data_IF_698464354410
#
_entry.id   IF_698464354410
#
_cell.length_a   1.000
_cell.length_b   1.000
_cell.length_c   1.000
_cell.angle_alpha   90.00
_cell.angle_beta   90.00
_cell.angle_gamma   90.00
#
_symmetry.space_group_name_H-M   'P 1'
#
loop_
_entity.id
_entity.type
_entity.pdbx_description
1 polymer ?
#
# COMPACT_ATOMS: atom_id res chain seq x y z
N UNK A 1 -23.72 19.29 6.03
CA UNK A 1 -22.55 17.93 6.17
C UNK A 1 -22.73 17.44 5.34
N UNK A 2 -21.22 17.63 4.21
CA UNK A 2 -21.31 16.91 2.94
C UNK A 2 -20.05 15.95 3.43
N UNK A 3 -20.77 14.35 3.48
CA UNK A 3 -20.07 13.60 2.61
C UNK A 3 -19.48 13.64 1.02
N UNK A 4 -18.21 13.79 0.94
CA UNK A 4 -17.68 13.78 -0.32
C UNK A 4 -18.13 12.71 -1.04
N UNK A 5 -18.81 12.15 -1.74
CA UNK A 5 -18.75 11.07 -2.68
C UNK A 5 -16.93 10.91 -3.09
N UNK A 6 -16.59 10.27 -2.67
CA UNK A 6 -14.59 10.40 -3.22
C UNK A 6 -14.79 9.13 -3.99
N UNK A 7 -15.73 9.26 -4.78
CA UNK A 7 -16.04 8.15 -5.98
C UNK A 7 -15.89 9.00 -7.41
N UNK A 8 -14.60 9.20 -8.37
CA UNK A 8 -14.36 9.11 -9.71
C UNK A 8 -15.04 7.33 -9.95
N UNK A 9 -16.04 7.98 -10.94
CA UNK A 9 -16.32 6.57 -11.36
C UNK A 9 -15.51 5.69 -12.59
N UNK A 10 -14.12 6.44 -12.98
CA UNK A 10 -12.92 5.92 -13.36
C UNK A 10 -11.89 6.08 -12.65
N UNK A 11 -11.12 4.94 -12.63
CA UNK A 11 -9.97 4.96 -11.55
C UNK A 11 -8.52 4.15 -12.13
N UNK A 12 -7.69 4.67 -11.80
CA UNK A 12 -6.00 4.14 -12.89
C UNK A 12 -6.46 2.87 -12.16
N UNK A 13 -5.98 1.90 -13.63
CA UNK A 13 -5.79 0.43 -13.02
C UNK A 13 -4.18 -0.04 -12.53
N UNK A 14 -4.37 -0.99 -11.45
CA UNK A 14 -3.29 -1.73 -11.07
C UNK A 14 -2.84 -2.40 -12.09
N UNK A 15 -1.84 -1.85 -13.17
CA UNK A 15 -1.30 -2.93 -13.79
C UNK A 15 -0.02 -3.86 -13.75
N UNK A 16 0.68 -3.91 -12.77
CA UNK A 16 1.62 -4.37 -12.07
C UNK A 16 1.97 -4.07 -11.04
N UNK A 17 2.40 -5.23 -9.73
CA UNK A 17 2.63 -4.75 -8.33
C UNK A 17 3.81 -5.90 -8.06
N UNK A 18 4.94 -5.51 -7.71
CA UNK A 18 6.28 -6.14 -7.54
C UNK A 18 6.33 -5.87 -5.91
N UNK A 19 7.34 -6.71 -5.35
CA UNK A 19 8.14 -6.15 -4.28
C UNK A 19 9.55 -6.53 -4.59
N UNK A 20 10.13 -6.08 -3.98
CA UNK A 20 12.37 -6.17 -4.25
C UNK A 20 12.72 -6.06 -2.81
N UNK A 21 13.78 -6.34 -2.41
CA UNK A 21 14.59 -6.05 -1.25
C UNK A 21 16.02 -5.12 -1.80
N UNK A 22 15.93 -3.28 -1.50
CA UNK A 22 17.14 -3.15 -1.93
C UNK A 22 18.15 -2.63 -0.72
N UNK A 23 19.30 -2.82 -0.92
CA UNK A 23 20.11 -2.64 0.01
C UNK A 23 22.01 -2.33 -0.12
N UNK A 24 22.45 -1.48 -0.22
CA UNK A 24 24.04 -1.53 -0.13
C UNK A 24 24.40 -2.72 0.17
N UNK A 25 25.53 -3.36 -0.69
CA UNK A 25 26.39 -4.25 0.22
C UNK A 25 25.60 -6.09 0.68
N UNK A 26 24.47 -5.76 0.35
CA UNK A 26 24.14 -7.34 0.27
C UNK A 26 23.57 -7.93 -1.37
N UNK A 27 22.92 -8.98 -1.51
CA UNK A 27 22.59 -9.16 -2.98
C UNK A 27 20.49 -8.95 -2.95
N UNK A 28 21.04 -8.18 -4.07
CA UNK A 28 19.20 -7.12 -4.26
C UNK A 28 18.48 -8.59 -4.59
N UNK A 29 17.06 -8.65 -4.75
CA UNK A 29 16.52 -8.95 -5.11
C UNK A 29 15.17 -8.49 -5.49
N UNK A 30 14.79 -8.29 -6.53
CA UNK A 30 14.56 -7.51 -7.51
C UNK A 30 13.83 -8.71 -8.93
N UNK A 31 12.74 -9.09 -9.06
CA UNK A 31 11.60 -8.89 -7.78
C UNK A 31 11.59 -10.15 -6.70
N UNK A 32 11.66 -9.61 -5.78
CA UNK A 32 11.36 -10.37 -4.78
C UNK A 32 10.08 -11.38 -4.54
N UNK A 33 10.61 -12.84 -4.67
CA UNK A 33 9.30 -13.65 -5.05
C UNK A 33 8.95 -14.85 -3.94
N UNK A 34 10.06 -15.08 -3.21
CA UNK A 34 10.30 -15.56 -1.60
C UNK A 34 10.39 -14.54 -0.66
N UNK A 35 9.60 -14.39 0.24
CA UNK A 35 9.82 -13.63 1.27
C UNK A 35 10.70 -14.31 2.28
N UNK A 36 10.74 -15.61 2.66
CA UNK A 36 11.36 -15.86 3.36
C UNK A 36 13.18 -15.44 3.27
N UNK A 37 13.83 -14.64 1.96
CA UNK A 37 14.71 -14.52 2.11
C UNK A 37 14.70 -12.64 2.69
N UNK A 38 13.77 -12.34 2.92
CA UNK A 38 14.07 -10.78 4.19
C UNK A 38 14.80 -11.79 5.03
N UNK A 39 16.02 -11.21 5.10
CA UNK A 39 16.91 -11.00 6.33
C UNK A 39 16.24 -9.47 7.29
N UNK A 40 16.99 -9.67 8.44
CA UNK A 40 17.22 -8.62 9.86
C UNK A 40 17.42 -7.28 8.79
N UNK A 41 16.71 -6.49 9.27
CA UNK A 41 17.23 -4.95 8.97
C UNK A 41 17.27 -4.78 7.44
N UNK A 42 16.45 -5.71 6.66
CA UNK A 42 16.40 -5.69 5.04
C UNK A 42 15.47 -4.78 4.73
N UNK A 43 15.00 -4.10 3.54
CA UNK A 43 14.81 -2.83 3.29
C UNK A 43 13.42 -3.43 2.38
N UNK A 44 12.35 -3.68 2.46
CA UNK A 44 11.46 -4.37 1.61
C UNK A 44 10.56 -3.13 1.26
N UNK A 45 11.21 -3.41 -0.31
CA UNK A 45 10.83 -2.24 -1.51
C UNK A 45 8.85 -2.19 -2.29
N UNK A 46 8.78 -1.81 -2.57
CA UNK A 46 7.16 -1.90 -3.51
C UNK A 46 7.43 -1.03 -4.91
N UNK A 47 6.99 -1.64 -5.82
CA UNK A 47 6.98 -1.17 -6.83
C UNK A 47 5.26 -1.68 -7.41
N UNK A 48 4.84 -0.21 -8.32
CA UNK A 48 3.36 -1.02 -8.91
C UNK A 48 3.31 0.00 -9.74
N UNK A 49 2.75 -0.10 -10.92
CA UNK A 49 2.29 0.77 -11.91
C UNK A 49 0.87 0.55 -11.96
N UNK A 50 0.73 2.37 -12.29
CA UNK A 50 -0.46 2.65 -12.80
C UNK A 50 -0.73 2.84 -14.02
N UNK A 51 -2.29 2.39 -14.55
CA UNK A 51 -2.66 2.65 -16.00
C UNK A 51 -3.57 3.37 -16.31
N UNK A 52 -3.69 3.84 -17.72
CA UNK A 52 -5.22 4.63 -18.35
C UNK A 52 -5.07 5.96 -17.51
N UNK A 53 -3.93 6.31 -16.76
CA UNK A 53 -4.10 7.67 -16.21
C UNK A 53 -4.81 9.05 -17.10
N UNK A 54 -4.33 8.78 -18.38
CA UNK A 54 -4.69 9.62 -19.24
C UNK A 54 -5.72 9.31 -19.71
N UNK A 55 -6.86 8.48 -19.37
CA UNK A 55 -7.97 8.44 -19.38
C UNK A 55 -9.51 8.84 -18.47
N UNK A 56 -8.58 9.08 -17.11
CA UNK A 56 -9.34 9.77 -16.21
C UNK A 56 -9.56 11.32 -15.95
N UNK A 57 -10.75 11.83 -15.80
CA UNK A 57 -11.30 13.01 -15.34
C UNK A 57 -11.32 12.90 -14.00
N UNK A 58 -11.04 13.50 -13.47
CA UNK A 58 -11.34 14.11 -11.94
C UNK A 58 -12.60 15.22 -12.12
N UNK A 59 -13.55 14.99 -11.71
CA UNK A 59 -14.38 16.36 -11.66
C UNK A 59 -14.15 17.36 -10.33
N UNK A 60 -13.38 16.86 -9.66
CA UNK A 60 -13.38 17.41 -8.57
C UNK A 60 -11.42 18.60 -8.12
N UNK A 61 -10.84 18.37 -9.16
CA UNK A 61 -10.14 18.88 -9.41
C UNK A 61 -9.89 19.75 -10.79
N UNK A 62 -9.52 21.38 -10.91
CA UNK A 62 -9.43 21.86 -12.07
C UNK A 62 -7.85 21.52 -12.65
N UNK A 63 -7.29 20.60 -11.97
CA UNK A 63 -5.78 20.28 -12.78
C UNK A 63 -6.00 18.73 -12.70
N UNK A 64 -6.92 17.93 -13.08
CA UNK A 64 -7.35 17.24 -12.99
C UNK A 64 -6.14 16.22 -12.16
N UNK A 65 -5.62 16.18 -11.02
CA UNK A 65 -5.05 15.84 -10.14
C UNK A 65 -5.87 14.71 -9.04
N UNK A 66 -4.94 13.26 -8.74
CA UNK A 66 -5.44 12.64 -8.21
C UNK A 66 -4.59 12.29 -6.75
N UNK A 67 -5.27 11.33 -6.17
CA UNK A 67 -4.19 11.20 -4.41
C UNK A 67 -4.53 9.52 -4.57
N UNK A 68 -3.08 8.66 -4.36
CA UNK A 68 -3.07 7.79 -3.70
C UNK A 68 -2.69 7.76 -2.14
N UNK A 69 -3.60 7.03 -1.35
CA UNK A 69 -3.67 7.07 -0.02
C UNK A 69 -3.04 5.32 0.27
N UNK A 70 -2.05 5.49 0.57
CA UNK A 70 -1.32 3.31 1.31
C UNK A 70 -1.50 3.71 2.21
N UNK A 71 -1.77 2.22 2.77
CA UNK A 71 -2.17 1.74 3.92
C UNK A 71 -1.34 0.49 4.31
N UNK A 72 -0.33 0.62 5.09
CA UNK A 72 0.18 -0.37 5.78
C UNK A 72 -0.17 -0.50 7.32
N UNK A 73 -0.79 -1.78 7.33
CA UNK A 73 -1.56 -2.49 8.76
C UNK A 73 -1.19 -3.59 9.05
N UNK A 74 -1.71 -4.08 10.20
CA UNK A 74 -1.48 -5.24 10.64
C UNK A 74 -2.52 -5.64 10.88
N UNK A 75 -3.49 -7.37 10.45
CA UNK A 75 -4.59 -7.67 11.51
C UNK A 75 -4.07 -8.27 12.68
N UNK A 76 -4.65 -7.68 13.56
CA UNK A 76 -4.59 -8.40 14.66
C UNK A 76 -5.28 -9.57 15.69
N UNK A 77 -5.45 -10.86 15.26
CA UNK A 77 -6.22 -11.79 15.85
C UNK A 77 -7.78 -11.35 15.41
N UNK A 78 -8.75 -11.33 16.82
CA UNK A 78 -9.70 -10.72 16.64
C UNK A 78 -10.11 -9.71 17.24
N UNK A 79 -8.87 -9.12 17.82
CA UNK A 79 -8.84 -7.94 18.43
C UNK A 79 -8.83 -6.40 17.47
N UNK A 80 -8.29 -6.95 16.13
CA UNK A 80 -8.51 -5.30 14.77
C UNK A 80 -7.97 -5.34 14.33
N UNK A 81 -7.26 -3.86 13.73
CA UNK A 81 -6.38 -3.84 12.72
C UNK A 81 -5.72 -3.22 13.47
N UNK A 82 -4.22 -2.88 13.57
CA UNK A 82 -3.37 -1.97 13.87
C UNK A 82 -2.42 -0.83 12.75
N UNK A 83 -3.18 0.16 12.35
CA UNK A 83 -1.87 0.87 11.21
C UNK A 83 -0.33 1.13 11.76
N UNK A 84 -0.04 0.36 10.74
CA UNK A 84 1.50 0.57 10.77
C UNK A 84 1.89 1.53 10.35
N UNK A 85 1.81 2.24 8.83
CA UNK A 85 2.26 3.28 8.49
C UNK A 85 1.12 3.91 7.47
N UNK A 86 0.93 4.92 7.17
CA UNK A 86 0.70 5.84 5.86
C UNK A 86 1.05 6.93 5.57
N UNK A 87 0.86 6.77 3.41
CA UNK A 87 1.50 7.79 2.83
C UNK A 87 0.31 8.36 1.97
N UNK A 88 0.77 9.69 1.15
CA UNK A 88 -0.22 10.36 0.52
C UNK A 88 0.68 10.41 -0.94
N UNK A 89 -0.12 10.35 -1.78
CA UNK A 89 1.01 10.40 -2.75
C UNK A 89 0.45 11.23 -4.16
N UNK A 90 0.45 12.03 -4.79
CA UNK A 90 -0.13 12.85 -5.73
C UNK A 90 0.41 12.26 -6.93
N UNK A 91 -0.84 12.20 -7.41
CA UNK A 91 -0.72 12.62 -8.99
C UNK A 91 -1.15 13.59 -9.15
N UNK A 92 -0.03 13.84 -9.99
CA UNK A 92 -0.16 15.54 -10.39
C UNK A 92 -0.40 15.49 -11.80
N UNK A 93 -0.93 16.96 -12.38
CA UNK A 93 -1.49 17.20 -14.02
C UNK A 93 -0.47 16.95 -14.88
N UNK A 94 1.19 16.81 -14.90
CA UNK A 94 1.65 15.47 -15.80
C UNK A 94 1.67 14.49 -15.97
N UNK A 95 1.72 13.65 -14.25
CA UNK A 95 1.28 12.38 -14.63
C UNK A 95 0.14 11.77 -14.89
N UNK A 96 -0.89 12.65 -14.76
CA UNK A 96 -2.24 12.04 -15.31
C UNK A 96 -2.49 12.19 -16.71
N UNK A 97 -1.18 12.94 -17.33
CA UNK A 97 -1.59 13.02 -19.25
C UNK A 97 -0.73 11.73 -19.49
N UNK A 98 0.29 10.79 -18.76
CA UNK A 98 0.47 9.61 -19.26
C UNK A 98 -0.35 8.67 -19.60
N UNK A 99 0.30 7.55 -20.41
CA UNK A 99 -0.60 6.15 -20.08
C UNK A 99 -0.75 5.59 -19.29
N UNK A 100 0.64 5.47 -18.47
CA UNK A 100 0.60 5.00 -17.12
C UNK A 100 1.83 6.11 -16.29
N UNK A 101 2.23 5.41 -15.14
CA UNK A 101 3.38 5.55 -14.17
C UNK A 101 3.28 5.01 -13.24
N UNK A 102 4.80 4.28 -13.26
CA UNK A 102 5.72 3.59 -12.12
C UNK A 102 6.03 4.54 -10.55
N UNK A 103 5.28 3.50 -9.52
CA UNK A 103 6.02 3.99 -8.09
C UNK A 103 6.32 3.28 -7.60
N UNK A 104 7.78 3.97 -7.36
CA UNK A 104 8.56 2.56 -6.38
C UNK A 104 9.29 3.25 -4.99
N UNK A 105 8.76 2.93 -4.10
CA UNK A 105 9.39 2.99 -2.58
C UNK A 105 9.57 1.50 -1.46
N UNK A 106 10.02 2.52 -0.61
CA UNK A 106 10.35 1.32 0.89
C UNK A 106 9.32 1.49 1.52
N UNK A 107 8.70 0.32 1.62
CA UNK A 107 7.45 -0.09 3.09
C UNK A 107 7.97 0.05 4.40
N UNK A 108 9.07 -0.79 4.62
CA UNK A 108 9.90 -0.78 5.68
C UNK A 108 10.90 -1.39 5.98
N UNK A 109 12.00 -1.35 7.23
CA UNK A 109 12.68 -2.01 7.25
C UNK A 109 12.54 -3.31 7.99
N UNK A 110 12.53 -4.85 7.69
CA UNK A 110 12.11 -5.59 8.50
C UNK A 110 12.47 -5.78 9.72
N UNK A 111 12.41 -5.80 10.52
CA UNK A 111 12.43 -6.45 12.23
C UNK A 111 12.13 -7.62 12.69
N UNK A 112 12.52 -8.48 13.09
CA UNK A 112 12.23 -9.49 13.36
C UNK A 112 11.03 -9.63 14.66
N UNK A 113 9.74 -10.17 14.41
CA UNK A 113 8.72 -9.85 15.79
C UNK A 113 8.52 -11.49 16.42
N UNK A 114 7.72 -11.57 17.15
CA UNK A 114 7.67 -12.88 18.21
C UNK A 114 6.27 -12.98 17.63
N UNK A 115 5.49 -12.12 17.07
CA UNK A 115 3.83 -12.67 15.99
C UNK A 115 4.05 -13.68 15.07
N UNK A 116 3.36 -14.87 15.29
CA UNK A 116 2.99 -16.08 14.37
C UNK A 116 2.12 -15.53 13.68
N UNK A 117 2.21 -15.39 12.16
CA UNK A 117 1.70 -14.82 11.14
C UNK A 117 0.86 -16.02 10.61
N UNK A 118 -0.04 -16.08 10.47
CA UNK A 118 -1.43 -17.50 10.19
C UNK A 118 -2.05 -17.00 8.94
N UNK A 119 -1.85 -15.91 8.10
CA UNK A 119 -2.50 -15.39 7.17
C UNK A 119 -3.75 -15.41 7.20
N UNK A 120 -4.34 -15.73 8.48
CA UNK A 120 -6.00 -15.84 8.66
C UNK A 120 -6.70 -14.88 9.40
N UNK A 121 -5.95 -14.87 10.51
CA UNK A 121 -6.32 -13.89 11.99
C UNK A 121 -4.95 -13.01 12.03
N UNK A 122 -3.82 -13.23 11.76
CA UNK A 122 -2.81 -12.31 12.17
C UNK A 122 -1.67 -12.59 10.67
N UNK A 123 -1.77 -10.87 10.08
CA UNK A 123 -1.19 -10.65 8.97
C UNK A 123 -1.14 -9.18 8.84
N UNK A 124 -0.08 -9.32 7.67
CA UNK A 124 0.09 -7.40 7.51
C UNK A 124 -0.27 -7.70 6.14
N UNK A 125 -1.13 -5.95 5.80
CA UNK A 125 -1.99 -5.89 4.48
C UNK A 125 -1.09 -4.83 3.74
N UNK A 126 -1.33 -4.63 3.03
CA UNK A 126 -1.07 -3.21 1.81
C UNK A 126 -2.33 -3.29 1.55
N UNK A 127 -2.99 -1.68 1.57
CA UNK A 127 -4.07 -1.01 0.65
C UNK A 127 -3.64 0.16 0.13
N UNK A 128 -4.24 0.44 -1.08
CA UNK A 128 -4.30 1.26 -1.80
C UNK A 128 -5.32 1.88 -1.86
N UNK A 129 -5.44 3.16 -1.89
CA UNK A 129 -7.06 4.02 -2.35
C UNK A 129 -6.51 4.80 -3.17
N UNK A 130 -7.89 5.21 -3.98
CA UNK A 130 -7.29 6.26 -5.01
C UNK A 130 -8.47 7.48 -4.44
N UNK A 131 -7.93 8.45 -4.22
CA UNK A 131 -8.73 10.02 -3.86
C UNK A 131 -8.79 10.92 -4.83
N UNK A 132 -9.65 11.51 -4.95
CA UNK A 132 -10.42 12.51 -5.68
C UNK A 132 -9.60 14.44 -4.76
N UNK A 133 -9.72 13.98 -3.51
CA UNK A 133 -8.81 15.18 -3.31
C UNK A 133 -7.77 14.81 -2.02
N UNK A 134 -7.13 15.66 -1.48
CA UNK A 134 -5.98 15.29 -0.62
C UNK A 134 -6.55 15.46 0.76
N UNK A 135 -6.09 14.37 1.21
CA UNK A 135 -6.14 13.83 3.05
C UNK A 135 -5.48 14.49 3.35
N UNK A 136 -5.97 15.37 4.64
CA UNK A 136 -4.71 15.46 5.65
C UNK A 136 -4.78 14.45 6.92
N UNK A 137 -3.74 13.56 7.30
CA UNK A 137 -3.92 12.27 8.11
C UNK A 137 -4.06 12.96 9.40
N UNK A 138 -4.34 13.88 10.09
CA UNK A 138 -4.57 14.68 11.23
C UNK A 138 -5.66 14.85 11.26
N UNK A 139 -6.73 14.98 10.13
CA UNK A 139 -7.91 15.22 10.11
C UNK A 139 -8.81 13.76 9.66
N UNK A 140 -8.28 12.72 9.53
CA UNK A 140 -8.89 11.71 9.93
C UNK A 140 -8.98 11.02 11.22
N UNK A 141 -10.39 10.76 10.87
CA UNK A 141 -11.08 10.48 12.84
C UNK A 141 -10.39 8.39 12.93
N UNK A 142 -10.35 8.29 13.77
CA UNK A 142 -10.10 7.00 14.22
C UNK A 142 -11.10 5.81 13.27
N UNK A 143 -12.28 5.81 13.32
CA UNK A 143 -13.21 5.07 12.96
C UNK A 143 -12.88 5.31 11.40
N UNK A 144 -12.79 6.06 10.77
CA UNK A 144 -12.33 6.26 8.99
C UNK A 144 -11.69 5.52 8.91
N UNK A 145 -10.31 5.49 9.76
CA UNK A 145 -9.16 4.65 9.67
C UNK A 145 -9.80 2.90 9.62
N UNK A 146 -10.43 2.54 10.96
CA UNK A 146 -11.16 1.24 11.11
C UNK A 146 -11.74 0.90 10.10
N UNK A 147 -12.53 1.73 9.36
CA UNK A 147 -13.32 1.48 8.04
C UNK A 147 -12.64 0.97 6.70
N UNK A 148 -11.64 2.06 6.65
CA UNK A 148 -11.15 1.86 5.34
C UNK A 148 -9.84 0.33 5.18
N UNK A 149 -9.64 -0.09 7.11
CA UNK A 149 -8.66 -1.22 7.37
C UNK A 149 -9.76 -2.46 7.02
N UNK A 150 -11.22 -2.05 7.64
CA UNK A 150 -11.71 -3.44 7.66
C UNK A 150 -12.76 -3.61 6.31
N UNK A 151 -12.86 -2.99 5.90
CA UNK A 151 -14.00 -2.89 4.42
C UNK A 151 -13.28 -3.03 3.57
N UNK A 152 -14.12 -3.38 2.26
CA UNK A 152 -13.12 -3.20 0.91
C UNK A 152 -13.94 -1.96 0.44
N UNK A 153 -13.15 -0.91 -0.29
CA UNK A 153 -13.74 0.19 -0.24
C UNK A 153 -14.19 0.31 -1.84
N UNK A 154 -15.19 0.53 -2.70
CA UNK A 154 -15.32 1.56 -4.19
C UNK A 154 -14.16 1.44 -4.69
N UNK A 155 -13.41 3.00 -3.92
CA UNK A 155 -11.92 3.03 -3.82
C UNK A 155 -10.61 2.58 -4.18
N UNK A 156 -10.52 1.29 -3.97
CA UNK A 156 -9.81 0.31 -4.08
C UNK A 156 -9.04 0.00 -5.28
N UNK A 157 -7.91 0.01 -5.49
CA UNK A 157 -6.93 -0.44 -6.48
C UNK A 157 -5.93 -1.79 -6.11
N UNK A 158 -5.67 -1.59 -4.88
CA UNK A 158 -5.22 -2.69 -3.88
C UNK A 158 -5.16 -3.25 -3.16
N UNK A 159 -4.99 -4.05 -2.50
CA UNK A 159 -6.01 -4.74 -1.23
C UNK A 159 -5.02 -6.42 -0.99
N UNK A 160 -3.82 -6.52 -0.53
CA UNK A 160 -2.99 -7.40 -0.54
C UNK A 160 -2.30 -7.94 0.68
N UNK A 161 -2.15 -9.34 1.60
CA UNK A 161 -1.42 -9.30 2.29
C UNK A 161 0.25 -9.74 2.41
N UNK A 162 1.01 -9.17 2.88
CA UNK A 162 2.11 -9.18 2.64
C UNK A 162 3.10 -10.64 3.53
N UNK A 163 3.60 -11.55 2.82
CA UNK A 163 3.80 -12.12 3.79
C UNK A 163 5.25 -12.59 4.31
N UNK A 164 4.93 -12.19 5.59
CA UNK A 164 5.85 -12.12 6.16
C UNK A 164 6.11 -13.37 7.16
N UNK A 165 7.52 -14.38 7.29
CA UNK A 165 7.89 -15.07 7.89
C UNK A 165 8.94 -14.33 9.07
N UNK A 166 8.07 -14.41 10.28
CA UNK A 166 9.07 -13.88 11.31
C UNK A 166 9.91 -14.37 12.45
N UNK A 167 9.34 -16.03 12.03
CA UNK A 167 10.01 -17.21 12.90
C UNK A 167 11.50 -17.23 12.26
N UNK A 168 12.51 -16.83 12.81
CA UNK A 168 13.83 -17.70 12.94
C UNK A 168 13.45 -19.08 13.03
N UNK A 169 12.82 -19.26 11.43
CA UNK A 169 13.42 -21.32 11.56
C UNK A 169 15.25 -20.93 10.34
N UNK A 170 15.70 -20.08 11.55
CA UNK A 170 17.12 -20.48 11.42
C UNK A 170 17.21 -21.83 11.41
N UNK A 171 17.18 -22.43 9.62
CA UNK A 171 17.84 -23.69 9.65
C UNK A 171 19.36 -23.47 10.50
N UNK A 172 19.13 -24.64 11.85
CA UNK A 172 20.71 -24.20 12.19
C UNK A 172 20.95 -25.81 11.44
N UNK A 173 21.44 -25.60 10.07
CA UNK A 173 22.31 -26.34 9.45
C UNK A 173 23.69 -25.42 8.87
#
# INVERSE_FOLDING_TARGET
>A
MNVPNSDIDIRPMLSNLQFYIGQTGKTDHDPLLDFSLLYEHAELGVRFTLSGLDRINNPYSDKNELYLMILLYDKVGGIGFDLRNFWTLKLNSETMKKSYETIQFTLYKFEPNNRSYDFTNIYQQLKILVLPEEVDKEKIDKETFMNWMTWSQHNEILSTKIPIYHRKEINND
#
